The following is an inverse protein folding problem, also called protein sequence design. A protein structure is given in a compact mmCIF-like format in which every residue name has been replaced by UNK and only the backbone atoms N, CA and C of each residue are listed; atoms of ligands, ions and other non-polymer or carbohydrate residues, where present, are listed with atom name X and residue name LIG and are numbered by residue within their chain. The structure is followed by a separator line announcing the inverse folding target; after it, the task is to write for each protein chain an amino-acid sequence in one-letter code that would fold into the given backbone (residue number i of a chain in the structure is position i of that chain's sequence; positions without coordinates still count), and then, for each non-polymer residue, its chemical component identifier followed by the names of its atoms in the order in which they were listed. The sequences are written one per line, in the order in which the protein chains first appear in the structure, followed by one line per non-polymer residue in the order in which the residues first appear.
data_IF_637986986222
#
_entry.id   IF_637986986222
#
_cell.length_a   1.000
_cell.length_b   1.000
_cell.length_c   1.000
_cell.angle_alpha   90.00
_cell.angle_beta   90.00
_cell.angle_gamma   90.00
#
_symmetry.space_group_name_H-M   'P 1'
#
loop_
_entity.id
_entity.type
_entity.pdbx_description
1 polymer ?
#
# COMPACT_ATOMS: atom_id res chain seq x y z
N UNK A 1 10.60 -3.78 -7.20
CA UNK A 1 9.47 -4.47 -6.97
C UNK A 1 9.39 -4.40 -5.65
N UNK A 2 8.68 -3.92 -5.21
CA UNK A 2 8.44 -3.29 -3.30
C UNK A 2 6.79 -4.12 -2.60
N UNK A 3 7.29 -4.70 -1.51
CA UNK A 3 6.83 -6.10 -0.91
C UNK A 3 5.68 -5.05 0.33
N UNK A 4 4.60 -5.21 0.42
CA UNK A 4 3.73 -4.73 1.34
C UNK A 4 3.19 -6.27 2.36
N UNK A 5 3.22 -6.16 3.63
CA UNK A 5 2.41 -7.04 4.47
C UNK A 5 1.51 -6.42 5.13
N UNK A 6 0.34 -7.12 4.82
CA UNK A 6 -0.91 -6.76 5.64
C UNK A 6 -1.90 -7.92 6.39
N UNK A 7 -1.86 -7.84 7.34
CA UNK A 7 -2.22 -8.86 8.17
C UNK A 7 -3.73 -8.57 9.41
N UNK A 8 -4.93 -9.02 9.12
CA UNK A 8 -5.69 -8.91 10.28
C UNK A 8 -6.41 -10.47 10.90
N UNK A 9 -6.39 -10.59 11.50
CA UNK A 9 -6.80 -12.12 12.70
C UNK A 9 -8.08 -12.23 12.23
N UNK A 10 -9.04 -11.75 12.13
CA UNK A 10 -10.48 -11.14 12.51
C UNK A 10 -11.22 -12.05 11.27
N UNK A 11 -12.70 -12.25 11.20
CA UNK A 11 -13.65 -12.88 10.28
C UNK A 11 -13.74 -11.78 9.40
N UNK A 12 -13.67 -10.58 9.80
CA UNK A 12 -13.74 -9.57 8.93
C UNK A 12 -12.38 -8.85 8.29
N UNK A 13 -11.25 -9.44 8.15
CA UNK A 13 -9.91 -8.70 7.69
C UNK A 13 -10.45 -9.01 6.64
N UNK A 14 -10.69 -9.23 5.69
CA UNK A 14 -11.06 -8.88 4.18
C UNK A 14 -11.28 -7.52 3.85
N UNK A 15 -12.29 -6.91 4.61
CA UNK A 15 -12.53 -5.60 4.52
C UNK A 15 -11.92 -4.61 5.07
N UNK A 16 -11.34 -5.01 6.55
CA UNK A 16 -10.05 -3.89 6.97
C UNK A 16 -9.40 -3.83 5.76
N UNK A 17 -8.57 -5.16 4.95
CA UNK A 17 -7.56 -4.56 3.90
C UNK A 17 -8.19 -3.79 2.68
N UNK A 18 -9.69 -4.37 2.16
CA UNK A 18 -9.85 -3.84 1.08
C UNK A 18 -9.70 -2.29 1.33
N UNK A 19 -10.62 -1.67 2.58
CA UNK A 19 -10.83 -0.29 2.82
C UNK A 19 -9.08 0.19 2.86
N UNK A 20 -8.06 -0.30 3.56
CA UNK A 20 -6.85 -0.02 3.34
C UNK A 20 -6.35 -0.53 2.28
N UNK A 21 -6.49 -0.94 1.41
CA UNK A 21 -6.15 -0.66 -0.64
C UNK A 21 -6.76 0.31 -1.23
N UNK A 22 -8.14 0.66 -0.42
CA UNK A 22 -8.70 1.91 -1.24
C UNK A 22 -8.41 3.38 -0.92
N UNK A 23 -7.92 3.24 0.68
CA UNK A 23 -7.03 4.28 0.69
C UNK A 23 -5.83 4.55 0.58
N UNK A 24 -5.17 3.16 0.03
CA UNK A 24 -3.71 3.45 -0.41
C UNK A 24 -3.80 4.16 -1.99
N UNK A 25 -5.28 4.17 -2.93
CA UNK A 25 -5.37 4.15 -3.90
C UNK A 25 -5.30 5.88 -4.28
N UNK A 26 -5.26 6.32 -2.81
CA UNK A 26 -5.65 7.97 -2.29
C UNK A 26 -6.77 8.42 -2.87
N UNK A 27 -7.87 7.40 -2.25
CA UNK A 27 -9.15 7.64 -2.52
C UNK A 27 -9.39 9.14 -3.38
N UNK A 28 -8.90 9.19 -4.05
CA UNK A 28 -9.12 10.55 -5.42
C UNK A 28 -8.67 11.38 -4.93
N UNK A 29 -7.55 11.84 -3.99
CA UNK A 29 -6.97 12.73 -3.99
C UNK A 29 -4.95 13.02 -4.60
N UNK A 30 -5.30 12.09 -5.42
CA UNK A 30 -4.06 11.44 -6.49
C UNK A 30 -4.19 12.78 -7.77
N UNK A 31 -3.27 13.33 -8.01
CA UNK A 31 -2.78 14.28 -9.23
C UNK A 31 -3.32 13.33 -10.52
N UNK A 32 -4.10 14.23 -11.56
CA UNK A 32 -4.36 13.35 -13.07
C UNK A 32 -3.02 12.89 -13.43
N UNK A 33 -1.73 13.38 -13.03
CA UNK A 33 -0.89 13.40 -13.44
C UNK A 33 -0.18 12.12 -13.30
N UNK A 34 -0.68 11.21 -12.35
CA UNK A 34 -0.60 9.88 -11.39
C UNK A 34 -1.23 9.10 -11.29
N UNK A 35 -0.56 8.22 -11.74
CA UNK A 35 -1.65 6.43 -11.47
C UNK A 35 -1.23 5.81 -10.37
N UNK A 36 -1.85 5.43 -8.96
CA UNK A 36 -1.87 4.71 -7.96
C UNK A 36 -2.51 3.40 -8.45
N UNK A 37 -1.84 2.09 -8.52
CA UNK A 37 -2.42 0.82 -8.62
C UNK A 37 -2.09 0.13 -7.46
N UNK A 38 -2.83 -0.84 -6.92
CA UNK A 38 -2.50 -1.77 -6.17
C UNK A 38 -2.83 -3.24 -6.36
N UNK A 39 -2.16 -4.11 -6.73
CA UNK A 39 -2.39 -5.15 -6.96
C UNK A 39 -2.08 -6.61 -5.99
N UNK A 40 -3.30 -7.51 -5.58
CA UNK A 40 -2.94 -8.53 -4.49
C UNK A 40 -2.07 -9.52 -5.09
N UNK A 41 -0.86 -10.34 -4.42
CA UNK A 41 -0.09 -11.16 -4.97
C UNK A 41 -0.45 -12.34 -4.11
N UNK A 42 -0.79 -12.10 -2.51
CA UNK A 42 -1.12 -13.32 -1.72
C UNK A 42 -1.15 -12.99 -0.31
N UNK A 43 -1.69 -13.18 0.18
CA UNK A 43 -2.03 -12.41 1.46
C UNK A 43 -0.63 -13.76 2.58
N UNK A 44 -0.12 -12.34 3.72
CA UNK A 44 -0.51 -10.98 3.49
C UNK A 44 0.30 -10.19 2.44
N UNK A 45 0.40 -10.66 1.22
CA UNK A 45 0.91 -9.51 0.58
C UNK A 45 0.47 -8.62 -0.60
N UNK A 46 0.62 -7.58 -0.72
CA UNK A 46 0.19 -6.38 -1.05
C UNK A 46 1.15 -6.10 -1.93
N UNK A 47 0.86 -5.39 -3.51
CA UNK A 47 2.03 -4.51 -4.11
C UNK A 47 1.00 -3.17 -4.62
N UNK A 48 1.84 -1.97 -4.55
CA UNK A 48 2.00 -0.82 -5.03
C UNK A 48 2.37 -0.03 -6.26
N UNK A 49 1.85 -0.30 -7.51
CA UNK A 49 2.41 0.46 -8.43
C UNK A 49 2.28 1.89 -8.37
N UNK A 50 3.49 2.56 -9.10
CA UNK A 50 2.69 3.86 -9.26
C UNK A 50 3.62 4.54 -10.36
N UNK A 51 2.65 5.27 -11.47
CA UNK A 51 3.12 5.88 -12.36
C UNK A 51 2.89 7.54 -12.39
N UNK A 52 3.84 8.22 -12.25
CA UNK A 52 4.18 9.28 -12.00
C UNK A 52 5.41 10.25 -13.44
N UNK A 53 5.28 11.77 -13.67
CA UNK A 53 5.69 12.18 -14.52
C UNK A 53 7.86 12.15 -14.15
N UNK A 54 8.09 12.17 -12.75
CA UNK A 54 8.72 11.87 -12.34
C UNK A 54 9.45 11.25 -11.22
N UNK A 55 10.50 10.94 -10.69
CA UNK A 55 10.61 9.92 -9.89
C UNK A 55 10.60 10.46 -8.58
N UNK A 56 10.56 11.93 -8.37
CA UNK A 56 10.28 12.13 -7.08
C UNK A 56 9.06 12.42 -6.84
N UNK A 57 8.10 12.37 -7.54
CA UNK A 57 6.85 13.05 -7.76
C UNK A 57 6.13 11.28 -7.26
N UNK A 58 6.41 10.11 -8.04
CA UNK A 58 6.66 8.88 -7.47
C UNK A 58 6.96 8.29 -6.83
N UNK A 59 8.36 8.71 -6.00
CA UNK A 59 8.47 7.90 -4.89
C UNK A 59 7.36 8.72 -3.33
N UNK A 60 7.36 10.31 -3.30
CA UNK A 60 6.29 10.56 -2.31
C UNK A 60 4.77 10.26 -2.27
N UNK A 61 4.34 9.92 -3.43
CA UNK A 61 2.83 8.96 -3.62
C UNK A 61 2.79 7.68 -3.41
N UNK A 62 3.88 7.16 -3.76
CA UNK A 62 4.18 5.90 -3.01
C UNK A 62 4.39 5.52 -1.88
N UNK A 63 4.77 6.62 -1.20
CA UNK A 63 5.11 6.80 0.38
C UNK A 63 4.08 7.49 1.50
N UNK A 64 3.23 8.33 0.76
CA UNK A 64 2.25 8.66 0.83
C UNK A 64 1.28 7.87 1.00
N UNK A 65 0.94 6.55 -0.24
CA UNK A 65 -0.47 5.81 -0.21
C UNK A 65 0.38 4.65 0.64
N UNK A 66 1.93 4.54 1.16
CA UNK A 66 1.82 3.44 2.27
C UNK A 66 1.10 4.04 3.38
N UNK A 67 1.41 5.13 4.06
CA UNK A 67 0.93 5.83 4.77
C UNK A 67 -0.63 5.90 5.21
N UNK A 68 -1.06 6.07 4.16
CA UNK A 68 -3.15 5.65 3.92
C UNK A 68 -3.41 4.35 4.31
N UNK A 69 -2.80 3.74 3.78
CA UNK A 69 -2.62 1.55 4.12
C UNK A 69 -2.65 1.56 5.19
N UNK A 70 -1.63 1.98 6.14
CA UNK A 70 -1.33 1.40 7.32
C UNK A 70 -2.26 2.37 8.36
N UNK A 71 -2.27 3.59 7.97
CA UNK A 71 -3.32 4.01 9.23
C UNK A 71 -4.76 3.36 8.76
N UNK A 72 -5.58 2.97 7.85
CA UNK A 72 -6.45 2.18 7.32
C UNK A 72 -6.94 1.24 8.21
N UNK A 73 -5.44 -0.10 7.84
CA UNK A 73 -5.74 -1.25 8.41
C UNK A 73 -5.27 -1.15 9.88
N UNK A 74 -4.65 -0.34 10.68
CA UNK A 74 -4.80 -0.07 12.18
C UNK A 74 -5.86 0.62 12.76
N UNK A 75 -7.05 1.68 12.21
CA UNK A 75 -8.11 1.94 12.61
C UNK A 75 -8.94 0.95 12.35
N UNK A 76 -9.14 -0.20 11.69
CA UNK A 76 -9.71 -1.69 11.55
C UNK A 76 -9.38 -2.76 12.13
N UNK A 77 -8.15 -2.54 13.42
CA UNK A 77 -7.72 -3.48 14.28
C UNK A 77 -6.77 -4.37 14.02
N UNK A 78 -6.13 -3.97 12.81
CA UNK A 78 -5.67 -5.08 11.94
C UNK A 78 -3.86 -4.38 12.17
N UNK A 79 -2.67 -4.90 11.31
CA UNK A 79 -1.55 -4.54 11.27
C UNK A 79 -1.05 -4.13 9.30
N UNK A 80 -0.31 -3.53 9.54
CA UNK A 80 0.23 -3.08 8.13
C UNK A 80 1.77 -2.79 8.60
N UNK A 81 2.62 -3.35 7.62
CA UNK A 81 3.81 -3.06 7.37
C UNK A 81 4.38 -2.69 5.64
N UNK A 82 4.75 -1.69 5.39
CA UNK A 82 5.27 -1.30 4.36
C UNK A 82 6.96 -1.32 4.13
N UNK A 83 7.63 -2.34 3.40
CA UNK A 83 8.62 -2.48 3.20
C UNK A 83 9.24 -1.73 2.25
N UNK A 84 9.88 -0.39 2.27
CA UNK A 84 10.44 0.34 0.83
C UNK A 84 11.50 -0.63 0.53
N UNK A 85 12.05 -1.84 0.94
CA UNK A 85 13.33 -2.11 0.25
C UNK A 85 13.07 -3.22 -0.39
N UNK A 86 13.37 -3.26 -1.68
CA UNK A 86 13.82 -4.71 -2.71
C UNK A 86 14.63 -5.02 -1.42
N UNK A 87 14.25 -5.90 -1.18
CA UNK A 87 15.08 -7.41 -0.27
C UNK A 87 16.24 -7.80 -1.73
N UNK A 88 17.19 -6.81 -1.41
CA UNK A 88 18.70 -7.52 -1.62
C UNK A 88 19.05 -8.18 -0.51
N UNK A 89 18.50 -9.41 -0.34
CA UNK A 89 18.97 -10.29 0.62
C UNK A 89 20.70 -10.26 0.25
N UNK A 90 20.86 -9.61 0.53
CA UNK A 90 22.85 -9.89 1.24
C UNK A 90 23.22 -10.91 2.22
N UNK A 91 22.66 -12.01 2.00
CA UNK A 91 23.84 -12.44 2.70
C UNK A 91 22.67 -14.21 2.90
#
# INVERSE_FOLDING_TARGET
MYKRQLENGSPSGVDGIRTALEAAEGNGAVPDEVDLEVSYVGAPEYRINVQAPNYKTAESQLEESARRAVAAIKEEGGSGEFHRERRTDDE
#
